data_IF_571016308379
#
_entry.id   IF_571016308379
#
_cell.length_a   1.000
_cell.length_b   1.000
_cell.length_c   1.000
_cell.angle_alpha   90.00
_cell.angle_beta   90.00
_cell.angle_gamma   90.00
#
_symmetry.space_group_name_H-M   'P 1'
#
loop_
_entity.id
_entity.type
_entity.pdbx_description
1 polymer ?
#
# COMPACT_ATOMS: atom_id res chain seq x y z
N UNK A 1 1.77 -11.35 18.72
CA UNK A 1 0.37 -10.65 19.33
C UNK A 1 -0.42 -10.13 18.17
N UNK A 2 -1.53 -11.13 17.81
CA UNK A 2 -2.68 -10.87 16.45
C UNK A 2 -3.55 -9.69 16.85
N UNK A 3 -3.70 -9.07 16.58
CA UNK A 3 -4.54 -7.82 16.82
C UNK A 3 -5.68 -8.26 16.01
N UNK A 4 -6.98 -8.06 16.58
CA UNK A 4 -8.29 -8.77 16.69
C UNK A 4 -9.20 -7.89 16.48
N UNK A 5 -10.08 -7.95 16.03
CA UNK A 5 -11.48 -6.54 14.95
C UNK A 5 -11.93 -6.24 16.52
N UNK A 6 -12.30 -7.21 17.65
CA UNK A 6 -12.39 -6.67 19.14
C UNK A 6 -11.57 -5.66 19.93
N UNK A 7 -10.41 -6.45 19.19
CA UNK A 7 -9.54 -5.58 20.41
C UNK A 7 -8.67 -3.99 19.94
N UNK A 8 -9.67 -3.87 18.50
CA UNK A 8 -9.47 -2.32 17.90
C UNK A 8 -10.85 -1.77 18.13
N UNK A 9 -11.79 -1.95 18.60
CA UNK A 9 -13.27 -1.82 18.79
C UNK A 9 -13.49 -1.35 19.73
N UNK A 10 -12.76 -2.13 20.99
CA UNK A 10 -12.44 -1.98 22.25
C UNK A 10 -11.39 -0.33 22.73
N UNK A 11 -11.00 0.23 21.75
CA UNK A 11 -10.20 1.04 22.03
C UNK A 11 -10.94 2.60 21.64
N UNK A 12 -10.47 3.52 21.75
CA UNK A 12 -10.73 5.05 21.25
C UNK A 12 -9.82 4.97 19.95
N UNK A 13 -10.76 5.56 18.93
CA UNK A 13 -10.10 5.57 17.34
C UNK A 13 -8.77 6.10 17.03
N UNK A 14 -8.48 6.98 17.78
CA UNK A 14 -7.20 7.43 17.30
C UNK A 14 -5.99 6.61 18.01
N UNK A 15 -6.21 5.92 18.91
CA UNK A 15 -5.31 4.64 19.48
C UNK A 15 -5.79 3.69 18.80
N UNK A 16 -6.98 3.14 17.82
CA UNK A 16 -6.95 2.05 17.44
C UNK A 16 -6.02 2.71 16.02
N UNK A 17 -6.12 3.53 15.29
CA UNK A 17 -5.57 3.81 14.06
C UNK A 17 -3.77 3.60 14.48
N UNK A 18 -3.49 4.02 15.26
CA UNK A 18 -1.99 4.28 15.83
C UNK A 18 -1.05 2.49 15.52
N UNK A 19 -2.39 2.20 16.63
CA UNK A 19 -2.28 0.54 16.65
C UNK A 19 -2.02 -0.31 15.15
N UNK A 20 -3.42 -0.32 14.44
CA UNK A 20 -3.53 -0.74 12.87
C UNK A 20 -2.05 -0.31 12.43
N UNK A 21 -1.58 0.75 12.16
CA UNK A 21 -0.52 1.52 11.59
C UNK A 21 0.75 1.04 12.20
N UNK A 22 0.74 0.12 13.20
CA UNK A 22 2.16 -0.11 13.67
C UNK A 22 2.05 -1.49 13.47
N UNK A 23 0.87 -1.94 13.50
CA UNK A 23 0.74 -3.78 12.88
C UNK A 23 0.99 -3.88 11.62
N UNK A 24 0.09 -2.92 10.96
CA UNK A 24 0.48 -3.01 9.35
C UNK A 24 1.87 -2.80 8.84
N UNK A 25 2.63 -2.01 9.64
CA UNK A 25 4.37 -1.74 9.38
C UNK A 25 5.29 -3.00 9.62
N UNK A 26 4.82 -3.56 10.71
CA UNK A 26 5.58 -4.61 11.26
C UNK A 26 4.94 -5.95 10.25
N UNK A 27 3.99 -6.22 9.74
CA UNK A 27 3.93 -7.44 9.31
C UNK A 27 3.98 -7.42 7.88
N UNK A 28 4.12 -6.19 7.36
CA UNK A 28 4.62 -5.54 5.96
C UNK A 28 5.62 -5.72 5.56
N UNK A 29 6.17 -5.44 6.61
CA UNK A 29 8.17 -5.51 6.96
C UNK A 29 8.53 -6.56 6.83
N UNK A 30 7.63 -7.89 7.39
CA UNK A 30 8.22 -9.14 7.31
C UNK A 30 7.60 -10.08 6.45
N UNK A 31 6.53 -9.52 5.27
CA UNK A 31 6.20 -10.15 4.56
C UNK A 31 7.15 -10.12 2.96
N UNK A 32 7.94 -8.64 2.91
CA UNK A 32 8.96 -8.63 2.39
C UNK A 32 10.11 -9.64 2.41
N UNK A 33 10.72 -9.49 3.93
CA UNK A 33 11.78 -10.53 4.08
C UNK A 33 12.45 -8.71 4.57
N UNK A 34 12.30 -8.04 4.81
CA UNK A 34 12.97 -6.57 4.57
C UNK A 34 13.83 -6.21 3.88
N UNK A 35 12.92 -6.77 2.58
CA UNK A 35 14.18 -6.71 1.51
C UNK A 35 14.58 -4.53 0.90
N UNK A 36 15.47 -4.68 0.72
CA UNK A 36 15.33 -3.43 -0.72
C UNK A 36 15.19 -3.75 -2.21
N UNK A 37 14.42 -2.37 -2.25
CA UNK A 37 14.13 -0.89 -2.10
C UNK A 37 12.58 -1.23 -1.16
N UNK A 38 12.36 -2.42 -1.35
CA UNK A 38 10.62 -2.09 -0.86
C UNK A 38 10.47 -1.90 0.46
N UNK A 39 11.04 -2.07 1.48
CA UNK A 39 10.93 -1.35 2.99
C UNK A 39 10.95 -0.27 2.48
N UNK A 40 11.07 0.76 1.91
CA UNK A 40 11.42 2.39 2.07
C UNK A 40 10.28 2.69 1.04
N UNK A 41 9.50 1.72 0.07
CA UNK A 41 8.56 1.93 -0.58
C UNK A 41 7.05 1.58 0.51
N UNK A 42 6.98 0.85 1.10
CA UNK A 42 6.21 0.40 2.11
C UNK A 42 6.14 1.54 3.02
N UNK A 43 7.44 2.07 3.63
CA UNK A 43 7.34 2.80 4.94
C UNK A 43 6.48 4.18 4.08
N UNK A 44 7.05 4.12 3.19
CA UNK A 44 6.87 5.74 2.34
C UNK A 44 4.89 5.67 2.03
N UNK A 45 4.59 4.61 1.35
CA UNK A 45 2.92 4.43 1.36
C UNK A 45 2.17 4.48 2.89
N UNK A 46 2.69 3.51 3.28
CA UNK A 46 1.87 3.96 4.47
C UNK A 46 1.87 4.98 5.38
N UNK A 47 2.70 5.40 5.42
CA UNK A 47 2.94 6.87 5.88
C UNK A 47 2.14 7.94 4.91
N UNK A 48 1.80 8.07 3.84
CA UNK A 48 1.21 8.98 2.93
C UNK A 48 -0.23 8.48 3.30
N UNK A 49 -0.79 7.08 3.20
CA UNK A 49 -1.85 6.49 3.26
C UNK A 49 -2.64 6.98 4.95
N UNK A 50 -2.06 6.78 5.67
CA UNK A 50 -2.54 7.20 6.91
C UNK A 50 -2.35 9.05 7.62
N UNK A 51 -1.67 9.66 6.84
CA UNK A 51 -1.63 10.80 6.82
C UNK A 51 -2.69 11.80 6.13
N UNK A 52 -2.70 11.21 5.27
CA UNK A 52 -4.29 11.49 3.69
C UNK A 52 -5.38 11.07 4.35
N UNK A 53 -5.44 9.96 4.61
CA UNK A 53 -6.75 9.70 4.71
C UNK A 53 -7.74 10.12 5.98
N UNK A 54 -8.72 9.69 5.06
CA UNK A 54 -9.69 10.15 6.85
C UNK A 54 -9.88 9.83 7.32
N UNK A 55 -9.98 9.87 8.90
CA UNK A 55 -10.20 8.93 10.07
C UNK A 55 -11.71 8.12 9.36
N UNK A 56 -12.58 8.54 8.63
CA UNK A 56 -13.98 7.64 8.19
C UNK A 56 -13.95 6.49 7.51
N UNK A 57 -12.24 7.03 6.65
CA UNK A 57 -12.70 5.51 5.70
C UNK A 57 -11.50 4.41 6.87
N UNK A 58 -11.54 4.43 8.42
CA UNK A 58 -11.06 3.30 9.03
C UNK A 58 -11.87 2.43 9.18
N UNK A 59 -11.90 1.28 8.61
CA UNK A 59 -12.53 -0.38 9.17
C UNK A 59 -11.58 -1.09 9.69
N UNK A 60 -11.95 -1.23 10.54
CA UNK A 60 -11.10 -2.76 11.64
C UNK A 60 -11.14 -3.92 10.62
N UNK A 61 -11.97 -4.39 9.89
CA UNK A 61 -12.32 -5.89 9.11
C UNK A 61 -11.40 -5.66 8.75
N UNK A 62 -11.53 -4.50 7.37
CA UNK A 62 -10.74 -4.66 6.84
C UNK A 62 -8.92 -4.52 6.83
N UNK A 63 -8.28 -3.63 7.88
CA UNK A 63 -7.36 -3.78 8.51
C UNK A 63 -6.79 -5.14 9.05
N UNK A 64 -7.98 -6.25 9.71
CA UNK A 64 -7.23 -7.52 10.15
C UNK A 64 -7.32 -8.84 8.91
N UNK A 65 -7.97 -8.11 7.69
CA UNK A 65 -7.94 -8.88 6.43
C UNK A 65 -6.47 -8.79 6.13
N UNK A 66 -6.68 -7.54 5.73
CA UNK A 66 -5.12 -6.92 5.77
C UNK A 66 -3.74 -7.79 6.15
N UNK A 67 -3.85 -7.73 7.74
CA UNK A 67 -2.83 -8.18 8.38
C UNK A 67 -3.07 -9.86 8.09
N UNK A 68 -3.89 -10.62 8.03
CA UNK A 68 -3.93 -11.91 7.82
C UNK A 68 -3.30 -12.32 6.56
N UNK A 69 -3.62 -11.61 5.47
CA UNK A 69 -2.94 -11.08 3.92
C UNK A 69 -1.39 -10.94 3.50
N UNK A 70 -0.93 -9.90 4.54
CA UNK A 70 0.09 -10.14 4.65
C UNK A 70 1.34 -11.43 5.53
N UNK A 71 0.28 -12.10 6.28
CA UNK A 71 1.09 -12.73 7.18
C UNK A 71 1.13 -14.00 6.74
N UNK A 72 0.28 -14.55 5.70
CA UNK A 72 0.14 -15.75 4.54
C UNK A 72 1.58 -15.31 3.65
N UNK A 73 1.60 -14.16 3.37
CA UNK A 73 2.48 -13.60 2.13
C UNK A 73 3.87 -13.76 3.04
N UNK A 74 3.48 -13.87 3.87
CA UNK A 74 5.45 -13.81 4.94
C UNK A 74 6.34 -15.45 4.79
N UNK A 75 5.00 -16.44 5.20
CA UNK A 75 5.19 -17.53 5.32
C UNK A 75 5.78 -18.67 4.21
N UNK A 76 5.14 -18.41 2.88
CA UNK A 76 5.62 -18.99 1.99
C UNK A 76 6.27 -17.82 0.54
N UNK A 77 6.16 -18.52 -0.43
CA UNK A 77 6.44 -17.88 -2.01
C UNK A 77 5.07 -17.82 -2.91
N UNK A 78 4.33 -17.41 -1.98
CA UNK A 78 2.83 -17.49 -1.72
C UNK A 78 2.29 -16.76 -3.37
N UNK A 79 0.92 -16.96 -3.87
CA UNK A 79 0.53 -15.65 -4.63
C UNK A 79 0.20 -14.59 -3.71
N UNK A 80 0.03 -14.36 -2.67
CA UNK A 80 -0.46 -12.90 -1.73
C UNK A 80 1.35 -12.33 -1.83
N UNK A 81 2.46 -13.36 -1.48
CA UNK A 81 3.92 -12.65 -1.66
C UNK A 81 4.37 -12.26 -3.01
N UNK A 82 3.96 -12.61 -3.81
CA UNK A 82 3.81 -11.75 -5.22
C UNK A 82 3.11 -10.86 -5.91
N UNK A 83 2.02 -10.77 -5.07
CA UNK A 83 0.95 -9.70 -5.12
C UNK A 83 1.81 -8.39 -4.56
N UNK A 84 2.14 -8.82 -3.79
CA UNK A 84 2.67 -8.14 -2.34
C UNK A 84 4.05 -6.95 -3.16
N UNK A 85 4.74 -8.12 -3.55
CA UNK A 85 6.17 -7.57 -4.24
C UNK A 85 5.70 -7.39 -5.15
N UNK A 86 5.32 -7.27 -6.11
CA UNK A 86 4.29 -6.66 -7.41
C UNK A 86 4.22 -5.70 -6.98
N UNK A 87 2.84 -5.25 -6.53
CA UNK A 87 2.83 -3.64 -5.56
C UNK A 87 3.50 -2.98 -5.23
N UNK A 88 4.71 -3.36 -4.60
CA UNK A 88 5.89 -2.54 -4.14
C UNK A 88 6.44 -2.26 -5.18
N UNK A 89 7.02 -3.13 -6.09
CA UNK A 89 7.66 -2.67 -7.62
C UNK A 89 6.92 -1.66 -8.41
N UNK A 90 5.78 -1.55 -8.42
CA UNK A 90 5.10 -0.73 -8.70
C UNK A 90 4.83 0.85 -8.67
N UNK A 91 4.39 0.64 -7.42
CA UNK A 91 4.65 1.63 -6.40
C UNK A 91 6.32 2.36 -6.02
N UNK A 92 7.13 1.54 -6.22
CA UNK A 92 8.64 2.40 -6.23
C UNK A 92 8.66 2.97 -7.68
N UNK A 93 8.89 2.30 -8.98
CA UNK A 93 8.44 3.36 -10.16
C UNK A 93 7.79 4.51 -10.34
N UNK A 94 6.43 4.35 -9.40
CA UNK A 94 5.50 6.05 -9.60
C UNK A 94 6.04 6.59 -8.22
N UNK A 95 7.23 6.68 -7.86
CA UNK A 95 7.87 7.78 -7.40
C UNK A 95 8.20 9.03 -8.05
N UNK A 96 8.07 10.24 -7.53
CA UNK A 96 8.25 11.21 -8.23
C UNK A 96 9.79 11.55 -8.81
N UNK A 97 10.15 10.86 -7.82
CA UNK A 97 11.85 11.31 -8.02
C UNK A 97 12.27 10.26 -9.01
N UNK A 98 12.01 9.08 -9.98
CA UNK A 98 12.02 8.67 -10.46
C UNK A 98 10.90 8.97 -11.85
N UNK A 99 9.86 9.41 -11.95
CA UNK A 99 8.85 9.83 -12.65
C UNK A 99 9.76 11.21 -13.46
N UNK A 100 9.81 11.93 -12.62
CA UNK A 100 10.73 13.23 -13.22
C UNK A 100 11.97 13.36 -13.81
N UNK A 101 13.13 12.16 -13.41
CA UNK A 101 14.47 11.80 -14.20
C UNK A 101 14.55 11.08 -15.26
N UNK A 102 13.40 10.72 -16.00
CA UNK A 102 13.77 10.56 -17.60
C UNK A 102 13.20 11.55 -18.74
N UNK A 103 14.54 11.99 -19.25
CA UNK A 103 14.20 12.98 -19.69
C UNK A 103 13.27 13.85 -20.11
N UNK A 104 13.36 15.33 -19.19
CA UNK A 104 13.04 16.68 -19.49
C UNK A 104 12.71 16.92 -21.05
N UNK A 105 13.67 16.33 -21.67
CA UNK A 105 14.00 17.36 -23.15
C UNK A 105 13.20 16.77 -24.12
N UNK A 106 12.18 15.95 -23.91
CA UNK A 106 11.27 15.46 -25.28
C UNK A 106 9.94 15.43 -24.75
N UNK A 107 8.90 16.38 -23.91
CA UNK A 107 7.96 16.41 -23.75
C UNK A 107 8.22 17.76 -23.21
N UNK A 108 7.10 18.69 -23.96
CA UNK A 108 6.96 20.14 -23.26
C UNK A 108 6.70 20.10 -21.68
N UNK A 109 7.15 20.99 -20.90
CA UNK A 109 6.63 20.70 -19.55
C UNK A 109 5.30 21.98 -18.85
N UNK A 110 5.00 22.02 -20.10
CA UNK A 110 4.03 23.27 -20.12
C UNK A 110 2.37 22.40 -20.00
N UNK A 111 2.43 20.96 -20.80
CA UNK A 111 1.25 20.90 -20.66
C UNK A 111 0.42 20.07 -20.29
N UNK A 112 1.78 19.29 -19.43
CA UNK A 112 0.97 18.42 -18.57
C UNK A 112 0.64 16.46 -18.80
N UNK A 113 0.93 16.63 -20.18
CA UNK A 113 0.47 15.59 -21.31
C UNK A 113 0.85 14.36 -20.81
N UNK A 114 2.11 14.24 -20.19
CA UNK A 114 3.11 12.95 -19.68
C UNK A 114 2.86 12.45 -18.80
N UNK A 115 2.44 13.34 -17.62
CA UNK A 115 1.18 13.31 -16.10
C UNK A 115 0.22 12.48 -16.28
N UNK A 116 -0.52 12.99 -17.49
CA UNK A 116 -1.72 12.23 -17.69
C UNK A 116 -2.25 11.02 -18.71
N UNK A 117 -0.53 11.13 -19.45
CA UNK A 117 -0.13 9.71 -20.41
C UNK A 117 0.31 8.60 -19.30
N UNK A 118 1.00 8.59 -18.11
CA UNK A 118 1.66 7.95 -17.28
C UNK A 118 0.49 7.48 -15.84
N UNK A 119 -0.63 8.66 -15.82
CA UNK A 119 -1.94 8.22 -15.41
C UNK A 119 -2.57 7.03 -15.62
N UNK A 120 -2.91 7.59 -17.31
CA UNK A 120 -3.65 6.08 -17.69
C UNK A 120 -2.46 5.20 -18.03
N UNK A 121 -1.61 4.48 -18.30
CA UNK A 121 -0.74 3.78 -18.34
C UNK A 121 -1.18 3.01 -16.61
N UNK A 122 -1.13 3.48 -15.56
CA UNK A 122 -1.21 2.80 -14.78
C UNK A 122 -2.67 2.56 -14.03
N UNK A 123 -3.64 2.90 -14.84
CA UNK A 123 -5.09 3.13 -14.51
C UNK A 123 -5.81 1.68 -14.55
N UNK A 124 -5.33 0.40 -15.26
CA UNK A 124 -5.57 -0.73 -15.25
C UNK A 124 -5.17 -1.60 -13.98
N UNK A 125 -4.13 -1.30 -13.35
CA UNK A 125 -3.59 -1.51 -12.37
C UNK A 125 -4.37 -0.80 -10.86
N UNK A 126 -4.54 -0.35 -11.03
CA UNK A 126 -5.23 0.98 -9.94
C UNK A 126 -6.56 0.11 -10.08
N UNK A 127 -7.31 0.22 -11.18
CA UNK A 127 -8.72 -0.48 -10.74
C UNK A 127 -8.34 -2.08 -10.66
N UNK A 128 -7.72 -3.01 -11.25
CA UNK A 128 -7.29 -4.16 -10.48
C UNK A 128 -6.85 -4.64 -8.91
N UNK A 129 -6.27 -3.35 -8.78
CA UNK A 129 -5.84 -3.36 -6.95
C UNK A 129 -7.27 -3.26 -6.24
N UNK A 130 -8.07 -2.17 -6.85
CA UNK A 130 -9.76 -1.75 -6.26
C UNK A 130 -10.13 -3.19 -5.87
N UNK A 131 -10.38 -3.86 -7.16
CA UNK A 131 -11.19 -4.23 -7.79
C UNK A 131 -10.67 -5.85 -6.31
N UNK A 132 -9.72 -6.33 -6.47
CA UNK A 132 -8.49 -6.81 -5.08
C UNK A 132 -9.03 -6.38 -3.77
N UNK A 133 -8.92 -5.43 -3.61
CA UNK A 133 -9.63 -4.75 -2.27
C UNK A 133 -10.88 -4.92 -1.83
N UNK A 134 -11.69 -4.61 -2.98
CA UNK A 134 -13.42 -5.10 -2.66
C UNK A 134 -13.78 -6.35 -2.23
N UNK A 135 -13.00 -6.84 -3.02
CA UNK A 135 -13.32 -8.66 -2.93
C UNK A 135 -13.14 -9.94 -2.04
N UNK A 136 -11.53 -9.24 -1.23
CA UNK A 136 -10.96 -9.61 -0.11
C UNK A 136 -11.18 -8.53 1.11
N UNK A 137 -12.17 -7.98 0.95
CA UNK A 137 -12.15 -6.97 2.14
C UNK A 137 -10.44 -6.48 2.12
N UNK A 138 -9.75 -6.02 1.45
CA UNK A 138 -8.47 -5.41 1.87
C UNK A 138 -8.38 -4.26 2.31
N UNK A 139 -7.36 -3.19 2.73
CA UNK A 139 -6.86 -2.36 2.72
C UNK A 139 -5.69 -1.70 1.60
N UNK A 140 -5.38 -2.37 0.71
CA UNK A 140 -3.65 -2.13 0.34
C UNK A 140 -3.97 -1.02 -0.81
N UNK A 141 -2.72 -0.05 -0.47
CA UNK A 141 -3.00 1.32 -1.21
C UNK A 141 -1.53 1.46 -2.03
#
# INVERSE_FOLDING_TARGET
MTLTVAALEAQSRSRAIVHAYRHLYRTGLQSIRYAKPGRYVLRLNLRKSFRRGSPDEFDPQRIVNTLNFLRLASESTSTEHKIVKNLLHVRFWQQPQFVGQRDTKLFDVATGTRSQMISTAYRPFEMTLKMLNESLGLCLK
#
